data_IF_879458567942
#
_entry.id   IF_879458567942
#
_cell.length_a   1.000
_cell.length_b   1.000
_cell.length_c   1.000
_cell.angle_alpha   90.00
_cell.angle_beta   90.00
_cell.angle_gamma   90.00
#
_symmetry.space_group_name_H-M   'P 1'
#
loop_
_entity.id
_entity.type
_entity.pdbx_description
1 polymer ?
#
# COMPACT_ATOMS: atom_id res chain seq x y z
N UNK A 1 -56.04 6.41 -14.68
CA UNK A 1 -56.08 7.43 -15.09
C UNK A 1 -54.91 8.49 -14.65
N UNK A 2 -53.92 8.45 -14.63
CA UNK A 2 -52.85 9.11 -15.74
C UNK A 2 -52.46 10.43 -15.49
N UNK A 3 -51.53 11.22 -15.47
CA UNK A 3 -50.15 10.81 -15.96
C UNK A 3 -49.00 12.19 -15.51
N UNK A 4 -47.85 11.52 -15.32
CA UNK A 4 -46.82 12.24 -15.78
C UNK A 4 -46.42 13.63 -16.29
N UNK A 5 -45.06 14.20 -15.02
CA UNK A 5 -44.01 14.68 -15.97
C UNK A 5 -43.50 15.78 -15.13
N UNK A 6 -42.37 15.93 -14.02
CA UNK A 6 -40.86 16.50 -14.57
C UNK A 6 -40.84 17.99 -15.10
N UNK A 7 -39.58 19.09 -14.88
CA UNK A 7 -38.65 18.61 -14.51
C UNK A 7 -37.80 20.10 -14.07
N UNK A 8 -36.94 20.26 -13.29
CA UNK A 8 -36.36 21.05 -13.55
C UNK A 8 -35.11 21.31 -12.13
N UNK A 9 -34.33 20.99 -11.55
CA UNK A 9 -32.28 21.00 -12.09
C UNK A 9 -32.17 22.35 -12.38
N UNK A 10 -31.73 22.51 -11.37
CA UNK A 10 -30.43 23.64 -11.70
C UNK A 10 -29.21 23.46 -10.93
N UNK A 11 -28.58 22.90 -11.54
CA UNK A 11 -26.74 22.65 -11.88
C UNK A 11 -26.38 23.52 -12.04
N UNK A 12 -25.67 24.53 -10.98
CA UNK A 12 -24.56 25.84 -11.14
C UNK A 12 -23.13 24.64 -10.26
N UNK A 13 -22.38 24.69 -10.98
CA UNK A 13 -21.28 24.67 -11.22
C UNK A 13 -20.50 25.28 -9.72
N UNK A 14 -19.98 24.65 -8.71
CA UNK A 14 -19.24 24.97 -7.81
C UNK A 14 -17.70 23.95 -8.06
N UNK A 15 -16.90 25.32 -8.10
CA UNK A 15 -15.10 24.29 -8.14
C UNK A 15 -14.74 23.46 -7.21
N UNK A 16 -13.79 22.19 -7.46
CA UNK A 16 -12.59 22.01 -6.83
C UNK A 16 -12.90 22.12 -5.00
N UNK A 17 -13.27 20.76 -4.48
CA UNK A 17 -12.93 19.95 -3.94
C UNK A 17 -14.07 18.78 -3.34
N UNK A 18 -14.11 17.72 -4.72
CA UNK A 18 -14.89 16.27 -4.24
C UNK A 18 -13.60 15.77 -2.59
N UNK A 19 -14.87 16.72 -1.89
CA UNK A 19 -14.78 15.80 -0.54
C UNK A 19 -15.30 14.30 -0.73
N UNK A 20 -14.91 13.41 -0.68
CA UNK A 20 -15.40 11.78 -0.47
C UNK A 20 -16.29 12.36 0.81
N UNK A 21 -17.67 12.64 0.39
CA UNK A 21 -18.85 12.29 1.52
C UNK A 21 -18.72 11.19 1.72
N UNK A 22 -18.47 10.97 3.04
CA UNK A 22 -19.06 9.55 3.42
C UNK A 22 -19.44 9.15 3.61
N UNK A 23 -19.95 7.90 2.30
CA UNK A 23 -20.85 7.41 1.54
C UNK A 23 -21.52 6.48 2.77
N UNK A 24 -22.16 6.81 3.57
CA UNK A 24 -24.16 6.07 4.04
C UNK A 24 -24.34 5.40 3.02
N UNK A 25 -24.50 4.08 2.95
CA UNK A 25 -25.98 3.44 2.35
C UNK A 25 -26.86 3.84 2.90
N UNK A 26 -27.68 3.73 1.54
CA UNK A 26 -29.22 3.71 1.80
C UNK A 26 -30.19 3.20 3.08
N UNK A 27 -29.29 2.39 3.54
CA UNK A 27 -30.02 1.87 4.58
C UNK A 27 -29.09 1.99 6.11
N UNK A 28 -28.04 3.45 6.04
CA UNK A 28 -27.26 3.54 7.39
C UNK A 28 -26.29 3.60 7.72
N UNK A 29 -25.85 1.74 7.36
CA UNK A 29 -24.55 1.04 7.92
C UNK A 29 -23.51 1.67 7.49
N UNK A 30 -22.79 1.80 7.92
CA UNK A 30 -20.72 2.14 7.86
C UNK A 30 -20.55 0.85 7.66
N UNK A 31 -19.37 1.27 6.36
CA UNK A 31 -18.95 0.40 5.84
C UNK A 31 -17.81 0.47 6.41
N UNK A 32 -16.66 -0.18 6.17
CA UNK A 32 -15.36 -0.03 6.68
C UNK A 32 -14.22 -0.20 5.25
N UNK A 33 -13.35 0.66 5.30
CA UNK A 33 -12.19 0.44 4.07
C UNK A 33 -10.89 0.28 4.48
N UNK A 34 -10.36 -0.55 3.25
CA UNK A 34 -8.87 -0.89 3.73
C UNK A 34 -8.30 -0.03 2.29
N UNK A 35 -7.76 0.82 2.41
CA UNK A 35 -7.26 2.14 0.94
C UNK A 35 -5.64 1.16 0.91
N UNK A 36 -5.52 0.23 -0.19
CA UNK A 36 -4.38 0.46 -0.76
C UNK A 36 -3.87 1.23 -1.85
N UNK A 37 -2.62 1.45 -2.34
CA UNK A 37 -1.88 2.47 -3.34
C UNK A 37 -0.76 1.56 -3.39
N UNK A 38 -0.68 1.70 -4.74
CA UNK A 38 1.07 0.94 -5.11
C UNK A 38 1.48 2.08 -5.94
N UNK A 39 2.09 2.47 -6.16
CA UNK A 39 3.40 3.21 -6.28
C UNK A 39 3.90 2.63 -8.13
N UNK A 40 3.26 3.63 -9.21
CA UNK A 40 3.74 2.78 -10.77
C UNK A 40 5.30 2.98 -10.46
N UNK A 41 6.20 3.84 -10.15
CA UNK A 41 7.21 3.80 -10.63
C UNK A 41 7.98 2.50 -9.71
N UNK A 42 9.43 2.08 -10.92
CA UNK A 42 9.95 0.71 -10.73
C UNK A 42 11.15 1.13 -9.40
N UNK A 43 11.25 0.00 -8.13
CA UNK A 43 12.28 0.06 -7.72
C UNK A 43 13.23 -1.13 -7.56
N UNK A 44 14.41 -1.27 -7.80
CA UNK A 44 15.41 -2.28 -7.87
C UNK A 44 15.36 -3.08 -6.91
N UNK A 45 15.07 -4.41 -6.68
CA UNK A 45 15.64 -5.03 -5.97
C UNK A 45 16.58 -6.32 -5.72
N UNK A 46 17.43 -6.67 -7.09
CA UNK A 46 18.24 -7.19 -7.40
C UNK A 46 17.97 -8.59 -7.77
N UNK A 47 18.12 -9.88 -7.04
CA UNK A 47 18.41 -11.27 -6.96
C UNK A 47 17.24 -11.40 -5.66
N UNK A 48 16.90 -10.56 -5.21
CA UNK A 48 15.87 -10.79 -4.11
C UNK A 48 14.56 -11.16 -4.52
N UNK A 49 14.15 -11.90 -4.38
CA UNK A 49 12.70 -12.49 -5.22
C UNK A 49 11.72 -13.66 -3.88
N UNK A 50 10.61 -12.99 -3.83
CA UNK A 50 9.50 -14.25 -2.98
C UNK A 50 9.93 -14.13 -2.08
N UNK A 51 9.86 -15.06 -0.62
CA UNK A 51 10.25 -15.25 0.56
C UNK A 51 11.27 -14.77 1.08
N UNK A 52 12.11 -15.01 0.05
CA UNK A 52 13.79 -14.07 0.44
C UNK A 52 13.82 -12.71 0.75
N UNK A 53 12.70 -12.09 -0.25
CA UNK A 53 12.79 -10.41 -0.23
C UNK A 53 11.55 -10.11 0.94
N UNK A 54 10.41 -10.50 0.86
CA UNK A 54 9.36 -10.77 1.49
C UNK A 54 10.34 -10.84 3.30
N UNK A 55 10.46 -11.48 3.78
CA UNK A 55 11.72 -11.41 5.01
C UNK A 55 12.56 -10.43 5.21
N UNK A 56 13.40 -9.91 4.56
CA UNK A 56 14.12 -9.15 4.16
C UNK A 56 13.35 -8.00 4.52
N UNK A 57 12.50 -7.66 3.86
CA UNK A 57 11.58 -6.02 3.70
C UNK A 57 11.01 -6.05 4.91
N UNK A 58 10.51 -7.16 5.62
CA UNK A 58 9.46 -7.15 6.95
C UNK A 58 10.78 -6.66 8.14
N UNK A 59 11.81 -7.42 8.10
CA UNK A 59 13.09 -7.50 9.18
C UNK A 59 13.36 -5.81 9.03
N UNK A 60 13.52 -5.37 7.71
CA UNK A 60 14.10 -3.77 7.52
C UNK A 60 12.65 -3.15 8.16
N UNK A 61 10.91 -3.00 8.11
CA UNK A 61 10.34 -2.58 8.57
C UNK A 61 10.15 -2.47 10.07
N UNK A 62 10.49 -3.53 10.54
CA UNK A 62 10.81 -3.70 12.71
C UNK A 62 12.00 -2.90 12.82
N UNK A 63 13.10 -2.93 12.10
CA UNK A 63 14.15 -1.85 12.13
C UNK A 63 13.73 -0.44 12.17
N UNK A 64 13.19 -0.14 11.00
CA UNK A 64 12.61 1.32 10.60
C UNK A 64 11.74 2.10 11.49
N UNK A 65 10.67 1.07 12.01
CA UNK A 65 9.31 1.35 12.54
C UNK A 65 9.61 1.56 14.40
N UNK A 66 10.72 1.55 15.12
CA UNK A 66 10.91 0.99 16.00
C UNK A 66 10.02 0.35 16.85
N UNK A 67 10.16 -0.81 16.68
CA UNK A 67 9.22 -2.14 17.28
C UNK A 67 9.66 -2.30 18.68
N UNK A 68 10.05 -1.83 19.90
CA UNK A 68 9.93 -2.22 21.03
C UNK A 68 9.43 -2.71 21.98
N UNK A 69 9.49 -4.18 21.74
CA UNK A 69 9.12 -5.38 22.36
C UNK A 69 9.24 -4.60 24.06
N UNK A 70 8.15 -4.77 24.99
CA UNK A 70 8.61 -4.45 26.80
C UNK A 70 8.50 -3.47 26.72
N UNK A 71 8.34 -1.98 26.20
CA UNK A 71 8.67 -0.79 27.05
C UNK A 71 7.62 -0.02 26.79
N UNK A 72 6.26 0.15 27.84
CA UNK A 72 5.16 0.81 27.89
C UNK A 72 5.11 2.12 27.85
N UNK A 73 6.09 2.87 27.84
CA UNK A 73 5.86 4.15 27.98
C UNK A 73 6.68 4.83 26.23
N UNK A 74 6.82 3.66 25.47
CA UNK A 74 7.28 4.26 23.69
C UNK A 74 5.46 4.60 23.42
N UNK A 75 4.23 4.16 23.71
CA UNK A 75 3.53 4.16 23.15
C UNK A 75 2.80 5.08 22.28
N UNK A 76 3.15 5.93 22.23
CA UNK A 76 2.55 7.58 21.30
C UNK A 76 3.74 8.49 20.48
N UNK A 77 5.07 7.86 20.21
CA UNK A 77 5.70 8.52 19.24
C UNK A 77 5.40 8.07 17.45
N UNK A 78 4.76 8.80 16.85
CA UNK A 78 4.59 9.14 15.48
C UNK A 78 6.41 8.95 15.34
N UNK A 79 6.81 8.27 14.05
CA UNK A 79 7.74 8.56 13.70
C UNK A 79 8.13 9.46 12.79
N UNK A 80 7.91 10.83 13.23
CA UNK A 80 8.10 11.61 12.19
C UNK A 80 9.06 12.02 12.19
N UNK A 81 9.62 12.71 10.78
CA UNK A 81 10.95 13.55 10.37
C UNK A 81 11.39 14.26 11.80
N UNK A 82 10.55 14.69 12.19
CA UNK A 82 10.92 15.53 13.38
C UNK A 82 11.67 15.02 14.54
N UNK A 83 11.60 14.10 14.79
CA UNK A 83 12.63 12.98 15.98
C UNK A 83 13.66 12.43 15.34
N UNK A 84 14.82 12.61 14.38
CA UNK A 84 15.55 11.34 13.91
C UNK A 84 16.74 10.60 14.65
N UNK A 85 16.58 10.90 15.87
CA UNK A 85 17.54 10.33 16.83
C UNK A 85 17.16 9.06 17.36
N UNK A 86 15.51 8.83 17.22
CA UNK A 86 14.41 7.87 17.83
C UNK A 86 13.83 6.88 17.04
N UNK A 87 13.91 7.35 15.66
CA UNK A 87 14.13 6.24 14.43
C UNK A 87 14.72 6.29 13.61
N UNK A 88 15.56 5.31 13.46
CA UNK A 88 16.33 5.02 11.99
C UNK A 88 15.50 5.98 11.22
N UNK A 89 16.20 6.67 10.42
CA UNK A 89 15.20 7.25 9.36
C UNK A 89 14.87 6.51 8.24
N UNK A 90 15.42 5.41 8.10
CA UNK A 90 15.44 4.03 6.80
C UNK A 90 16.07 3.01 7.53
N UNK A 91 16.36 1.56 6.91
CA UNK A 91 16.79 0.66 7.36
C UNK A 91 17.08 -0.06 6.11
N UNK A 92 18.30 0.07 5.63
CA UNK A 92 19.45 -0.93 4.62
C UNK A 92 19.21 -2.43 4.57
N UNK A 93 18.31 -2.67 2.96
CA UNK A 93 18.82 -4.21 3.10
C UNK A 93 20.00 -4.44 2.35
N UNK A 94 20.99 -4.49 2.73
CA UNK A 94 22.36 -4.84 1.96
C UNK A 94 22.34 -6.03 1.00
N UNK A 95 23.75 -6.49 0.06
CA UNK A 95 23.76 -7.36 -0.67
C UNK A 95 22.69 -7.37 -1.75
N UNK A 96 22.44 -6.54 -2.00
CA UNK A 96 21.38 -6.51 -3.32
C UNK A 96 22.39 -6.47 -4.77
N UNK A 97 22.26 -7.70 -5.21
CA UNK A 97 23.12 -7.86 -6.30
C UNK A 97 22.16 -6.98 -7.69
N UNK A 98 23.31 -6.47 -8.25
CA UNK A 98 22.92 -5.46 -9.53
C UNK A 98 23.51 -5.53 -10.86
N UNK A 99 23.41 -4.92 -11.67
CA UNK A 99 24.05 -4.89 -12.97
C UNK A 99 24.37 -3.77 -13.19
N UNK A 100 25.81 -3.33 -12.96
CA UNK A 100 26.16 -2.06 -13.16
C UNK A 100 26.49 -1.05 -14.34
N UNK A 101 26.17 -1.84 -15.54
CA UNK A 101 26.89 -1.62 -16.93
C UNK A 101 27.67 -2.81 -17.10
N UNK A 102 27.29 -3.00 -18.36
CA UNK A 102 28.52 -3.63 -18.19
C UNK A 102 28.37 -5.60 -18.84
N UNK A 103 27.51 -5.50 -18.32
CA UNK A 103 27.28 -7.12 -17.98
C UNK A 103 28.34 -7.87 -16.50
N UNK A 104 28.60 -6.90 -15.45
CA UNK A 104 29.11 -7.34 -14.31
C UNK A 104 28.76 -7.61 -13.16
N UNK A 105 28.94 -8.62 -12.56
CA UNK A 105 28.44 -8.79 -11.45
C UNK A 105 28.55 -8.13 -10.46
N UNK A 106 28.06 -7.11 -9.57
CA UNK A 106 28.63 -6.62 -7.94
C UNK A 106 27.57 -7.21 -6.77
N UNK A 107 27.58 -8.00 -6.36
CA UNK A 107 27.23 -8.31 -4.96
C UNK A 107 28.65 -7.85 -3.89
N UNK A 108 27.95 -7.30 -2.57
CA UNK A 108 28.59 -6.89 -1.61
C UNK A 108 29.31 -5.97 -2.15
N UNK A 109 28.80 -5.09 -3.38
CA UNK A 109 29.22 -3.49 -2.89
C UNK A 109 28.44 -2.73 -1.61
N UNK A 110 29.79 -1.71 -1.05
CA UNK A 110 29.20 -1.24 0.32
C UNK A 110 28.07 -0.18 -0.39
N UNK A 111 27.75 0.52 -0.86
CA UNK A 111 27.32 1.67 -2.10
C UNK A 111 26.04 0.61 -2.48
N UNK A 112 25.47 -0.50 -2.14
CA UNK A 112 24.44 -1.36 -3.05
C UNK A 112 23.67 -1.69 -2.27
N UNK A 113 22.16 -1.31 -1.84
CA UNK A 113 21.42 -1.42 -1.05
C UNK A 113 20.07 -0.86 -1.01
N UNK A 114 19.43 -1.53 -0.60
CA UNK A 114 17.41 -0.75 -0.70
C UNK A 114 17.19 -0.59 0.60
N UNK A 115 16.94 0.68 0.34
CA UNK A 115 16.83 1.59 1.69
C UNK A 115 14.83 1.54 1.97
N UNK A 116 14.60 0.98 2.91
CA UNK A 116 13.48 0.83 3.36
C UNK A 116 13.14 1.89 4.22
N UNK A 117 11.93 3.00 4.09
CA UNK A 117 11.79 4.26 4.64
C UNK A 117 10.68 4.30 5.06
N UNK A 118 9.65 4.62 6.51
CA UNK A 118 9.05 4.80 6.84
C UNK A 118 8.50 5.82 6.91
N UNK A 119 7.55 6.40 6.07
CA UNK A 119 6.92 7.78 5.68
C UNK A 119 6.12 8.30 6.55
N UNK A 120 5.26 7.70 6.82
CA UNK A 120 3.96 7.82 7.76
C UNK A 120 4.22 6.69 8.34
N UNK A 121 4.04 6.69 10.08
CA UNK A 121 3.26 5.56 10.61
C UNK A 121 2.22 6.02 11.55
N UNK A 122 0.67 5.43 11.58
CA UNK A 122 -0.30 5.88 12.55
C UNK A 122 -0.46 4.69 12.93
N UNK A 123 -0.62 3.88 14.13
CA UNK A 123 -0.88 2.79 14.91
C UNK A 123 -1.24 2.92 16.32
N UNK A 124 -2.43 3.03 16.45
CA UNK A 124 -2.54 2.79 18.43
C UNK A 124 -2.09 1.83 18.50
N UNK A 125 -1.09 1.31 19.14
CA UNK A 125 -0.65 -0.52 19.45
C UNK A 125 -1.83 -0.82 20.88
N UNK A 126 -2.10 0.42 21.75
CA UNK A 126 -2.42 -0.02 22.48
C UNK A 126 -4.19 -0.45 22.57
N UNK A 127 -5.01 0.00 21.90
CA UNK A 127 -6.00 -0.31 21.54
C UNK A 127 -6.46 -1.09 20.36
N UNK A 128 -4.93 -1.34 19.62
CA UNK A 128 -5.15 -2.53 18.75
C UNK A 128 -4.15 -3.51 18.70
N UNK A 129 -3.77 -3.72 19.70
CA UNK A 129 -2.06 -4.88 19.76
C UNK A 129 -2.19 -5.75 18.75
N UNK A 130 -0.46 -5.71 17.89
CA UNK A 130 -0.84 -6.37 16.33
C UNK A 130 -0.95 -5.74 15.40
N UNK A 131 -2.03 -5.00 15.37
CA UNK A 131 -1.76 -4.05 14.14
C UNK A 131 -0.61 -3.67 13.27
N UNK A 132 0.08 -3.11 14.09
CA UNK A 132 1.66 -2.99 13.21
C UNK A 132 2.22 -4.09 12.47
N UNK A 133 2.20 -4.87 13.76
CA UNK A 133 3.00 -6.68 12.87
C UNK A 133 2.34 -6.77 11.28
N UNK A 134 0.52 -7.04 11.80
CA UNK A 134 -0.06 -7.04 10.58
C UNK A 134 0.23 -6.53 9.25
N UNK A 135 0.58 -5.07 9.40
CA UNK A 135 0.66 -4.13 8.50
C UNK A 135 1.73 -4.28 7.85
N UNK A 136 3.23 -4.51 9.06
CA UNK A 136 4.26 -5.10 8.37
C UNK A 136 4.23 -6.25 7.09
N UNK A 137 3.34 -6.92 7.99
CA UNK A 137 3.64 -8.58 7.29
C UNK A 137 2.87 -8.09 5.94
N UNK A 138 1.83 -7.70 5.95
CA UNK A 138 1.10 -7.02 4.15
C UNK A 138 1.94 -6.24 3.51
N UNK A 139 2.42 -5.04 3.88
CA UNK A 139 3.32 -4.20 3.23
C UNK A 139 4.72 -5.51 2.32
N UNK A 140 5.36 -6.65 3.36
CA UNK A 140 5.96 -7.46 2.70
C UNK A 140 5.67 -8.23 2.05
N UNK A 141 3.97 -8.98 2.37
CA UNK A 141 3.56 -10.10 1.29
C UNK A 141 3.47 -9.27 0.24
N UNK A 142 2.85 -8.13 0.09
CA UNK A 142 2.49 -7.52 -1.20
C UNK A 142 3.82 -7.01 -2.11
N UNK A 143 5.05 -6.43 -1.32
CA UNK A 143 6.00 -6.80 -2.21
C UNK A 143 7.04 -8.00 -2.61
N UNK A 144 6.10 -8.88 -2.13
CA UNK A 144 6.84 -10.76 -2.53
C UNK A 144 5.65 -10.53 -3.66
N UNK A 145 4.58 -10.54 -3.58
CA UNK A 145 4.16 -10.48 -4.79
C UNK A 145 3.98 -9.81 -6.13
N UNK A 146 4.86 -8.63 -5.88
CA UNK A 146 5.42 -7.85 -6.98
C UNK A 146 6.52 -8.48 -7.53
N UNK A 147 7.36 -8.87 -6.61
CA UNK A 147 8.68 -9.42 -7.34
C UNK A 147 8.33 -10.93 -7.63
N UNK A 148 7.39 -11.78 -7.22
CA UNK A 148 6.91 -12.97 -7.62
C UNK A 148 5.93 -12.47 -9.23
N UNK A 149 5.79 -12.20 -9.75
CA UNK A 149 5.23 -11.88 -11.21
C UNK A 149 6.71 -11.35 -11.87
N UNK A 150 6.51 -12.33 -13.00
CA UNK A 150 7.45 -12.61 -14.29
C UNK A 150 7.52 -11.06 -14.84
N UNK A 151 6.87 -10.34 -15.23
CA UNK A 151 6.72 -8.98 -15.98
C UNK A 151 7.14 -7.90 -15.07
N UNK A 152 7.49 -7.85 -13.93
CA UNK A 152 8.34 -7.43 -12.67
C UNK A 152 9.81 -7.77 -12.49
N UNK A 153 10.43 -8.87 -13.35
CA UNK A 153 11.79 -9.59 -13.52
C UNK A 153 12.03 -9.30 -14.76
N UNK A 154 13.31 -9.16 -14.89
CA UNK A 154 13.86 -9.42 -16.40
C UNK A 154 15.01 -10.63 -16.11
N UNK A 155 15.64 -10.72 -16.96
CA UNK A 155 17.16 -11.54 -17.14
C UNK A 155 18.28 -10.72 -16.87
N UNK A 156 19.04 -10.82 -16.29
CA UNK A 156 20.43 -9.81 -16.06
C UNK A 156 21.04 -11.18 -16.36
N UNK A 157 22.20 -10.54 -17.10
CA UNK A 157 23.36 -11.71 -17.98
C UNK A 157 24.69 -11.31 -17.17
N UNK A 158 25.24 -11.53 -16.39
CA UNK A 158 27.00 -11.06 -16.05
C UNK A 158 27.63 -12.19 -16.34
N UNK A 159 28.97 -11.40 -16.41
CA UNK A 159 30.21 -11.94 -17.47
C UNK A 159 30.51 -13.23 -16.59
N UNK A 160 30.94 -14.27 -17.12
CA UNK A 160 31.51 -15.81 -16.51
C UNK A 160 30.26 -15.85 -15.32
N UNK A 161 28.84 -15.35 -15.54
CA UNK A 161 27.86 -16.27 -14.70
C UNK A 161 26.59 -16.83 -15.49
N UNK A 162 25.91 -17.63 -14.73
CA UNK A 162 24.79 -18.23 -15.19
C UNK A 162 23.37 -17.26 -15.29
N UNK A 163 22.71 -16.78 -16.28
CA UNK A 163 21.26 -15.30 -16.30
C UNK A 163 20.77 -15.82 -14.51
N UNK A 164 20.54 -14.70 -14.35
CA UNK A 164 19.98 -14.09 -13.07
C UNK A 164 18.83 -12.93 -13.01
N UNK A 165 17.40 -13.77 -12.31
CA UNK A 165 16.83 -12.84 -12.27
C UNK A 165 16.68 -11.48 -11.50
N UNK A 166 16.24 -10.24 -12.15
CA UNK A 166 16.44 -9.04 -11.32
C UNK A 166 15.09 -8.74 -11.76
N UNK A 167 14.62 -8.43 -10.47
CA UNK A 167 13.25 -8.09 -10.22
C UNK A 167 13.08 -6.56 -9.43
N UNK A 168 12.08 -5.93 -9.67
CA UNK A 168 11.53 -4.46 -9.56
C UNK A 168 10.36 -4.68 -8.28
N UNK A 169 9.99 -3.66 -7.84
CA UNK A 169 8.90 -3.85 -7.10
C UNK A 169 8.11 -2.48 -6.97
N UNK A 170 7.54 -1.98 -6.32
CA UNK A 170 6.75 -0.24 -5.93
C UNK A 170 7.50 0.33 -5.48
N UNK A 171 7.88 1.39 -5.95
CA UNK A 171 8.72 2.29 -5.23
C UNK A 171 8.09 3.14 -3.82
N UNK A 172 6.64 3.02 -3.80
CA UNK A 172 6.13 3.52 -2.62
C UNK A 172 4.75 2.59 -2.12
N UNK A 173 4.88 2.07 -1.31
CA UNK A 173 3.44 1.46 -0.95
C UNK A 173 2.19 2.20 0.08
N UNK A 174 1.34 3.02 -0.16
CA UNK A 174 0.39 2.89 1.01
C UNK A 174 -0.69 1.77 1.21
N UNK A 175 -0.77 1.61 3.00
CA UNK A 175 -2.11 1.04 3.57
C UNK A 175 -2.53 1.92 5.04
N UNK A 176 -4.10 2.53 4.19
CA UNK A 176 -4.79 3.01 5.36
C UNK A 176 -5.94 2.20 5.70
N UNK A 177 -6.73 2.19 7.14
CA UNK A 177 -7.49 1.31 7.71
C UNK A 177 -8.75 2.47 7.90
N UNK A 178 -9.22 2.73 7.62
CA UNK A 178 -10.58 3.58 7.75
C UNK A 178 -12.16 3.27 8.56
N UNK A 179 -12.32 3.35 9.15
CA UNK A 179 -13.61 3.28 9.55
C UNK A 179 -15.17 4.20 8.79
N UNK A 180 -14.95 3.90 7.11
CA UNK A 180 -15.32 4.64 6.46
C UNK A 180 -16.14 6.51 7.00
N UNK A 181 -15.10 7.37 6.78
CA UNK A 181 -15.32 8.84 7.32
C UNK A 181 -15.31 8.71 9.24
N UNK A 182 -14.95 8.16 9.75
CA UNK A 182 -14.64 7.26 10.68
C UNK A 182 -13.42 7.85 10.92
N UNK A 183 -13.27 7.60 12.54
CA UNK A 183 -11.70 7.48 12.65
C UNK A 183 -10.72 6.80 12.05
N UNK A 184 -9.68 6.79 11.12
CA UNK A 184 -8.37 6.04 10.94
C UNK A 184 -7.72 5.04 12.03
N UNK A 185 -8.04 3.88 11.80
CA UNK A 185 -7.28 3.09 12.66
C UNK A 185 -6.20 2.88 12.14
N UNK A 186 -5.52 3.03 11.30
CA UNK A 186 -3.97 2.63 10.81
C UNK A 186 -3.40 2.78 9.69
N UNK A 187 -2.66 3.69 10.03
CA UNK A 187 -2.10 3.71 7.95
C UNK A 187 -0.17 4.01 8.08
N UNK A 188 0.37 3.35 7.31
CA UNK A 188 1.46 3.52 6.57
C UNK A 188 1.86 3.54 5.25
N UNK A 189 2.84 4.31 5.17
CA UNK A 189 3.26 4.44 4.14
C UNK A 189 5.25 3.94 3.93
N UNK A 190 4.82 3.42 2.97
CA UNK A 190 6.58 2.98 3.24
C UNK A 190 7.12 3.00 1.76
N UNK A 191 8.45 3.86 1.83
CA UNK A 191 9.04 3.97 0.49
C UNK A 191 10.20 3.44 0.08
N UNK A 192 10.21 2.54 -0.82
CA UNK A 192 11.77 1.53 -1.24
C UNK A 192 12.58 2.37 -2.17
N UNK A 193 13.74 2.59 -1.41
CA UNK A 193 14.75 3.82 -2.60
C UNK A 193 16.11 2.77 -2.88
N UNK A 194 16.13 2.71 -4.19
CA UNK A 194 17.82 1.26 -4.81
C UNK A 194 18.52 2.62 -4.43
N UNK A 195 19.63 2.52 -4.08
CA UNK A 195 20.80 3.17 -3.79
C UNK A 195 21.62 3.88 -5.45
N UNK A 196 21.09 2.80 -6.65
CA UNK A 196 22.13 3.14 -7.82
C UNK A 196 20.75 2.86 -8.37
N UNK A 197 21.40 3.36 -9.77
CA UNK A 197 20.39 3.62 -11.11
C UNK A 197 20.56 2.57 -11.84
N UNK A 198 18.91 1.97 -12.20
CA UNK A 198 18.93 0.42 -12.54
C UNK A 198 17.73 0.19 -13.36
N UNK A 199 17.54 0.15 -14.29
CA UNK A 199 16.61 0.00 -15.04
C UNK A 199 15.49 -1.17 -14.52
N UNK A 200 14.25 -0.49 -14.75
CA UNK A 200 13.46 -2.00 -14.09
C UNK A 200 12.03 -1.73 -15.29
N UNK A 201 11.52 -3.23 -14.91
CA UNK A 201 9.85 -3.32 -15.41
C UNK A 201 9.06 -3.43 -14.13
N UNK A 202 8.29 -3.12 -14.48
CA UNK A 202 7.46 -3.38 -12.93
C UNK A 202 5.86 -2.69 -13.31
N UNK A 203 4.54 -3.81 -13.96
CA UNK A 203 3.24 -3.91 -13.83
C UNK A 203 1.97 -3.67 -12.76
N UNK A 204 2.21 -2.36 -12.48
CA UNK A 204 1.60 -1.70 -11.07
C UNK A 204 0.34 -2.48 -10.84
N UNK A 205 -0.64 -2.51 -12.52
CA UNK A 205 -1.98 -3.05 -12.13
C UNK A 205 -2.10 -4.34 -12.15
N UNK A 206 -1.08 -4.86 -12.35
CA UNK A 206 -1.48 -6.54 -12.08
C UNK A 206 -0.80 -6.66 -10.84
N UNK A 207 -0.04 -6.27 -10.15
CA UNK A 207 0.55 -6.39 -8.98
C UNK A 207 -1.06 -5.59 -7.67
N UNK A 208 -1.33 -4.61 -8.39
CA UNK A 208 -2.54 -4.10 -7.52
C UNK A 208 -3.96 -5.23 -7.20
N UNK A 209 -3.82 -5.88 -8.76
CA UNK A 209 -5.21 -6.90 -8.33
C UNK A 209 -4.36 -8.28 -8.02
N UNK A 210 -3.49 -8.83 -7.52
CA UNK A 210 -2.90 -9.78 -6.72
C UNK A 210 -2.81 -9.75 -5.49
N UNK A 211 -2.56 -8.17 -5.24
CA UNK A 211 -2.56 -7.92 -3.63
C UNK A 211 -3.95 -7.55 -3.46
N UNK A 212 -4.48 -7.49 -4.22
CA UNK A 212 -6.10 -6.99 -3.66
C UNK A 212 -7.20 -7.89 -3.46
N UNK A 213 -6.55 -9.02 -4.54
CA UNK A 213 -6.85 -10.93 -4.05
C UNK A 213 -6.89 -11.07 -2.93
N UNK A 214 -5.56 -10.81 -2.58
CA UNK A 214 -4.35 -11.55 -1.07
C UNK A 214 -5.15 -10.56 -0.51
N UNK A 215 -5.32 -9.71 -0.11
CA UNK A 215 -6.39 -8.99 1.29
C UNK A 215 -7.12 -9.24 1.38
N UNK A 216 -8.09 -9.47 0.26
CA UNK A 216 -9.63 -9.88 -0.04
C UNK A 216 -9.58 -11.54 0.81
N UNK A 217 -8.79 -12.68 0.36
CA UNK A 217 -8.69 -13.99 0.83
C UNK A 217 -8.16 -14.22 2.23
N UNK A 218 -6.80 -13.49 2.10
CA UNK A 218 -5.55 -13.69 2.98
C UNK A 218 -5.82 -12.69 4.39
N UNK A 219 -6.17 -11.35 4.55
CA UNK A 219 -5.85 -10.64 5.31
C UNK A 219 -7.32 -10.11 6.01
N UNK A 220 -8.43 -10.11 4.69
CA UNK A 220 -9.19 -9.27 5.64
C UNK A 220 -10.09 -10.07 6.71
N UNK A 221 -9.90 -11.24 6.92
CA UNK A 221 -10.33 -11.57 8.30
C UNK A 221 -9.65 -10.84 9.43
N UNK A 222 -8.44 -11.36 9.32
CA UNK A 222 -7.16 -10.92 10.22
C UNK A 222 -7.34 -9.56 10.32
N UNK A 223 -8.12 -8.58 9.91
CA UNK A 223 -8.09 -7.23 9.85
C UNK A 223 -9.58 -7.08 10.71
N UNK A 224 -10.56 -7.66 9.75
CA UNK A 224 -11.82 -7.56 10.70
C UNK A 224 -12.10 -7.99 12.22
N UNK A 225 -11.05 -8.89 12.46
CA UNK A 225 -11.01 -9.53 13.90
C UNK A 225 -9.91 -8.86 15.01
N UNK A 226 -8.83 -8.08 14.42
CA UNK A 226 -8.19 -7.12 15.10
C UNK A 226 -8.86 -5.67 15.49
N UNK A 227 -9.77 -4.84 14.45
CA UNK A 227 -10.55 -4.19 14.35
C UNK A 227 -11.86 -4.07 15.11
N UNK A 228 -12.37 -5.18 15.03
CA UNK A 228 -13.70 -5.55 15.79
C UNK A 228 -14.86 -5.18 14.92
N UNK A 229 -14.39 -5.25 13.59
CA UNK A 229 -15.11 -4.74 12.18
C UNK A 229 -16.04 -6.08 11.71
N UNK A 230 -17.07 -6.03 11.87
CA UNK A 230 -18.02 -6.73 10.42
C UNK A 230 -17.04 -7.41 9.31
N UNK A 231 -16.66 -8.76 9.24
CA UNK A 231 -15.72 -9.15 8.13
C UNK A 231 -16.80 -8.90 6.60
N UNK A 232 -17.92 -9.24 6.66
CA UNK A 232 -18.75 -8.52 5.55
C UNK A 232 -19.22 -7.40 5.24
N UNK A 233 -18.39 -6.44 6.30
CA UNK A 233 -18.74 -5.24 5.94
C UNK A 233 -17.42 -4.45 5.29
N UNK A 234 -16.10 -5.30 5.66
CA UNK A 234 -14.85 -4.31 4.92
C UNK A 234 -14.38 -4.83 3.31
N UNK A 235 -14.71 -3.46 2.74
CA UNK A 235 -14.00 -3.19 1.56
C UNK A 235 -12.93 -2.95 1.30
N UNK A 236 -12.07 -3.60 0.41
CA UNK A 236 -10.74 -2.97 -0.41
C UNK A 236 -10.67 -2.09 -1.36
N UNK A 237 -10.07 -1.00 -1.31
CA UNK A 237 -10.40 -0.25 -2.51
C UNK A 237 -8.44 0.12 -2.18
N UNK A 238 -8.32 -0.38 -4.16
CA UNK A 238 -6.78 -0.70 -4.09
C UNK A 238 -6.59 -0.16 -5.37
N UNK A 239 -5.94 0.77 -5.99
CA UNK A 239 -5.36 1.46 -7.05
C UNK A 239 -3.35 1.49 -7.43
N UNK A 240 -2.89 1.06 -8.77
CA UNK A 240 -2.28 2.00 -8.93
C UNK A 240 -1.80 3.55 -8.92
N UNK A 241 -1.21 4.12 -8.28
CA UNK A 241 -1.40 5.36 -7.96
C UNK A 241 0.00 6.38 -8.37
N UNK A 242 0.13 7.32 -8.36
CA UNK A 242 0.74 8.45 -8.91
C UNK A 242 1.59 9.03 -7.84
N UNK A 243 2.66 9.50 -7.45
CA UNK A 243 3.67 10.14 -6.35
C UNK A 243 2.77 11.25 -5.65
N UNK A 244 1.70 12.20 -6.52
CA UNK A 244 1.21 12.70 -5.87
C UNK A 244 -0.41 12.41 -4.72
N UNK A 245 -0.10 11.11 -4.88
CA UNK A 245 -1.60 10.28 -3.63
C UNK A 245 -0.94 9.95 -2.69
N UNK A 246 0.79 10.33 -2.45
CA UNK A 246 1.06 9.59 -1.01
C UNK A 246 1.30 10.57 -0.36
N UNK A 247 0.44 11.73 -0.32
CA UNK A 247 0.41 12.90 0.83
C UNK A 247 0.02 12.68 1.70
N UNK A 248 0.85 12.69 3.39
CA UNK A 248 0.07 12.66 4.49
C UNK A 248 -0.31 13.68 5.36
N UNK A 249 -0.15 15.27 4.81
CA UNK A 249 -0.10 16.31 5.91
C UNK A 249 -2.03 16.45 5.94
N UNK A 250 -2.66 15.68 4.91
CA UNK A 250 -4.17 16.18 5.45
C UNK A 250 -4.79 15.68 6.46
N UNK A 251 -3.79 14.46 6.82
CA UNK A 251 -4.22 13.53 8.08
C UNK A 251 -4.60 13.90 9.32
N UNK A 252 -3.63 15.05 9.65
CA UNK A 252 -3.45 15.83 11.22
C UNK A 252 -4.38 16.11 11.52
N UNK A 253 -5.35 17.08 10.70
CA UNK A 253 -6.54 17.75 10.84
C UNK A 253 -7.92 17.12 10.53
N UNK A 254 -8.25 15.88 10.14
CA UNK A 254 -9.17 15.02 9.83
C UNK A 254 -9.00 13.86 10.50
N UNK A 255 -10.67 13.21 10.80
CA UNK A 255 -10.52 12.33 11.69
C UNK A 255 -9.98 10.94 10.39
N UNK A 256 -10.83 11.19 9.35
CA UNK A 256 -10.59 9.87 8.22
C UNK A 256 -9.74 9.57 7.29
N UNK A 257 -9.63 8.94 6.32
CA UNK A 257 -8.66 8.71 5.11
C UNK A 257 -8.93 9.56 4.66
N UNK A 258 -8.22 10.55 3.58
CA UNK A 258 -8.00 11.36 2.78
C UNK A 258 -7.08 11.41 1.69
N UNK A 259 -7.82 11.37 0.45
CA UNK A 259 -6.48 11.17 -0.51
C UNK A 259 -5.80 12.43 -0.99
N UNK A 260 -4.63 12.65 -0.80
CA UNK A 260 -3.76 13.91 -1.27
C UNK A 260 -4.51 14.14 -2.21
N UNK A 261 -4.06 16.03 -2.95
CA UNK A 261 -4.80 16.60 -3.14
C UNK A 261 -4.37 15.69 -4.72
N UNK A 262 -5.01 15.62 -5.99
CA UNK A 262 -5.20 15.33 -7.10
C UNK A 262 -5.24 14.00 -7.34
N UNK A 263 -5.19 13.23 -6.03
CA UNK A 263 -5.36 11.86 -6.37
C UNK A 263 -7.18 11.66 -6.20
N UNK A 264 -7.18 10.61 -7.29
CA UNK A 264 -8.51 9.90 -7.51
C UNK A 264 -8.79 8.81 -7.21
N UNK A 265 -9.50 9.10 -5.68
CA UNK A 265 -10.22 7.82 -4.97
C UNK A 265 -11.00 6.53 -5.61
N UNK A 266 -10.56 5.68 -5.84
CA UNK A 266 -11.38 4.58 -6.65
C UNK A 266 -12.92 4.46 -5.57
N UNK A 267 -13.76 4.75 -6.69
CA UNK A 267 -15.30 4.28 -6.23
C UNK A 267 -15.72 3.31 -5.82
N UNK A 268 -14.95 2.06 -6.47
CA UNK A 268 -15.70 0.79 -6.23
C UNK A 268 -14.16 0.22 -5.88
N UNK A 269 -14.37 -0.93 -5.11
CA UNK A 269 -13.33 -2.17 -5.34
C UNK A 269 -13.29 -2.35 -6.42
N UNK A 270 -11.80 -3.25 -6.77
CA UNK A 270 -11.60 -3.84 -7.96
C UNK A 270 -13.14 -4.93 -8.23
N UNK A 271 -13.13 -4.93 -9.83
CA UNK A 271 -14.04 -6.07 -10.03
C UNK A 271 -15.90 -5.40 -9.30
N UNK A 272 -16.16 -4.21 -8.94
CA UNK A 272 -17.59 -4.34 -8.80
C UNK A 272 -17.79 -3.36 -8.94
N UNK A 273 -17.17 -2.75 -9.94
CA UNK A 273 -18.07 -1.19 -10.83
C UNK A 273 -19.19 -1.58 -11.61
N UNK A 274 -20.17 -1.23 -11.25
CA UNK A 274 -21.44 -1.02 -12.02
C UNK A 274 -21.58 -1.44 -13.96
N UNK A 275 -20.54 0.03 -14.02
CA UNK A 275 -20.58 -0.33 -15.41
C UNK A 275 -19.73 -1.34 -16.13
N UNK A 276 -19.06 -2.08 -15.44
CA UNK A 276 -18.57 -3.40 -15.87
C UNK A 276 -17.08 -3.45 -16.84
N UNK A 277 -16.68 -1.94 -16.35
CA UNK A 277 -15.29 -1.80 -16.91
C UNK A 277 -14.41 -2.37 -16.15
N UNK A 278 -14.65 -3.25 -15.08
CA UNK A 278 -13.44 -4.34 -14.39
C UNK A 278 -14.22 -5.56 -14.60
N UNK A 279 -13.82 -6.14 -15.62
CA UNK A 279 -14.49 -7.76 -15.80
C UNK A 279 -13.43 -8.85 -15.12
N UNK A 280 -14.21 -9.79 -14.64
CA UNK A 280 -15.66 -10.25 -14.27
C UNK A 280 -15.66 -9.62 -12.64
N UNK A 281 -17.07 -9.55 -12.33
CA UNK A 281 -17.62 -9.36 -11.15
C UNK A 281 -17.39 -10.99 -10.88
N UNK A 282 -16.40 -11.25 -9.95
CA UNK A 282 -16.19 -12.24 -8.63
C UNK A 282 -17.36 -12.23 -7.96
N UNK A 283 -18.40 -13.27 -7.90
CA UNK A 283 -19.61 -13.55 -7.07
C UNK A 283 -18.92 -13.76 -5.34
N UNK A 284 -18.02 -13.93 -5.36
CA UNK A 284 -16.79 -13.58 -3.75
C UNK A 284 -16.93 -12.69 -3.22
N UNK A 285 -16.39 -11.46 -4.42
CA UNK A 285 -16.24 -9.54 -3.84
C UNK A 285 -17.50 -9.45 -3.07
N UNK A 286 -17.57 -8.67 -2.27
CA UNK A 286 -18.00 -7.99 -1.42
C UNK A 286 -18.39 -6.66 -2.04
N UNK A 287 -19.31 -6.36 -3.23
CA UNK A 287 -19.40 -5.72 -3.70
C UNK A 287 -20.41 -4.60 -2.92
N UNK A 288 -19.86 -3.15 -2.93
CA UNK A 288 -20.98 -1.95 -2.46
C UNK A 288 -22.37 -1.82 -3.53
N UNK A 289 -23.49 -1.71 -3.15
CA UNK A 289 -24.45 -1.53 -4.27
C UNK A 289 -24.03 0.17 -4.44
#
# INVERSE_FOLDING_TARGET
MTDFNATLLDWHSTNGSTVAVAGNNADGSRRYAINMRVGKKPTHVGTFRGRRLRQRVYGALKCAGIYREGDPDYFQTSCSLQRPLLCPLYCKIENVVYDSGGHEYKGGDPDSYLKVIIEYLEVSEHSRPGLRKLMFETVADIVKIASDQSDSCFRGYFKNTRPTWLCSIPNVLSLAFDANGGKLEGMIIVRFQWSKDTPGTFDCDQVVREADAFMFFDVQGQIADMLGWPKNKLNTFSMCADENCFGHQQLRNHPGYIESPGCKHPRYPIGCDPEGRSRPLNPKLNCPP
#
